data_IF_087216628002
#
_entry.id   IF_087216628002
#
_cell.length_a   1.000
_cell.length_b   1.000
_cell.length_c   1.000
_cell.angle_alpha   90.00
_cell.angle_beta   90.00
_cell.angle_gamma   90.00
#
_symmetry.space_group_name_H-M   'P 1'
#
loop_
_entity.id
_entity.type
_entity.pdbx_description
1 polymer ?
#
# COMPACT_ATOMS: atom_id res chain seq x y z
N UNK A 1 27.08 -31.61 -63.09
CA UNK A 1 26.27 -32.52 -62.29
C UNK A 1 26.68 -31.67 -61.08
N UNK A 2 25.42 -30.98 -60.48
CA UNK A 2 24.17 -31.41 -59.26
C UNK A 2 24.96 -30.51 -58.31
N UNK A 3 24.37 -29.74 -57.34
CA UNK A 3 22.55 -29.85 -56.98
C UNK A 3 22.41 -28.24 -56.45
N UNK A 4 21.06 -27.56 -57.22
CA UNK A 4 20.10 -27.42 -56.75
C UNK A 4 20.47 -27.45 -54.68
N UNK A 5 20.64 -26.00 -54.15
CA UNK A 5 20.34 -26.04 -53.05
C UNK A 5 19.12 -25.02 -52.51
N UNK A 6 18.26 -26.22 -52.51
CA UNK A 6 16.76 -26.03 -52.00
C UNK A 6 16.37 -25.47 -50.58
N UNK A 7 17.33 -24.72 -50.04
CA UNK A 7 16.99 -24.14 -48.84
C UNK A 7 15.22 -23.92 -48.03
N UNK A 8 15.09 -25.18 -47.52
CA UNK A 8 13.50 -25.45 -47.64
C UNK A 8 13.47 -24.48 -46.17
N UNK A 9 12.39 -23.75 -46.50
CA UNK A 9 11.12 -23.25 -45.19
C UNK A 9 10.83 -24.36 -43.87
N UNK A 10 11.35 -25.40 -44.32
CA UNK A 10 10.87 -26.31 -43.23
C UNK A 10 11.59 -26.50 -41.96
N UNK A 11 13.14 -25.50 -42.02
CA UNK A 11 14.08 -25.36 -40.94
C UNK A 11 14.05 -24.77 -39.69
N UNK A 12 12.90 -23.32 -40.22
CA UNK A 12 12.84 -22.32 -39.37
C UNK A 12 12.11 -22.62 -37.96
N UNK A 13 12.41 -22.22 -36.84
CA UNK A 13 12.14 -21.58 -35.66
C UNK A 13 10.66 -21.74 -35.43
N UNK A 14 9.79 -22.16 -34.88
CA UNK A 14 8.16 -22.37 -35.01
C UNK A 14 7.40 -20.79 -34.95
N UNK A 15 7.94 -19.91 -34.29
CA UNK A 15 7.95 -18.21 -34.24
C UNK A 15 7.78 -17.72 -34.92
N UNK A 16 9.61 -18.18 -36.11
CA UNK A 16 10.03 -17.79 -37.24
C UNK A 16 8.54 -18.18 -38.67
N UNK A 17 8.45 -19.36 -38.12
CA UNK A 17 7.08 -19.97 -39.21
C UNK A 17 5.83 -18.98 -38.81
N UNK A 18 5.22 -18.79 -37.84
CA UNK A 18 3.98 -17.59 -37.55
C UNK A 18 4.16 -16.72 -37.87
N UNK A 19 5.85 -15.97 -37.88
CA UNK A 19 5.80 -14.67 -38.51
C UNK A 19 5.41 -14.59 -39.34
N UNK A 20 6.04 -15.43 -39.92
CA UNK A 20 6.10 -15.38 -42.15
C UNK A 20 4.59 -15.38 -42.35
N UNK A 21 3.81 -16.44 -41.71
CA UNK A 21 2.58 -16.65 -42.73
C UNK A 21 1.55 -15.56 -41.81
N UNK A 22 1.72 -14.66 -40.67
CA UNK A 22 1.40 -13.61 -40.49
C UNK A 22 1.54 -12.11 -41.24
N UNK A 23 3.06 -12.36 -42.08
CA UNK A 23 3.38 -11.29 -42.65
C UNK A 23 2.82 -11.34 -44.45
N UNK A 24 2.41 -13.22 -44.57
CA UNK A 24 1.88 -13.25 -45.78
C UNK A 24 0.40 -12.62 -45.49
N UNK A 25 -0.09 -13.28 -44.43
CA UNK A 25 -1.78 -12.38 -44.46
C UNK A 25 -1.87 -11.49 -44.48
N UNK A 26 -1.09 -10.50 -43.96
CA UNK A 26 -1.19 -9.01 -43.62
C UNK A 26 -0.81 -8.15 -44.95
N UNK A 27 0.00 -8.96 -45.99
CA UNK A 27 -0.09 -8.18 -47.60
C UNK A 27 -1.01 -8.80 -48.26
N UNK A 28 -1.83 -9.92 -48.40
CA UNK A 28 -2.80 -10.19 -48.88
C UNK A 28 -4.61 -9.16 -48.15
N UNK A 29 -4.59 -9.20 -47.39
CA UNK A 29 -5.44 -8.64 -47.14
C UNK A 29 -5.14 -7.05 -47.89
N UNK A 30 -4.20 -6.75 -47.31
CA UNK A 30 -3.75 -4.81 -48.04
C UNK A 30 -3.72 -4.88 -49.26
N UNK A 31 -3.72 -5.81 -50.02
CA UNK A 31 -3.88 -5.97 -51.67
C UNK A 31 -5.07 -6.12 -52.07
N UNK A 32 -5.98 -6.78 -51.01
CA UNK A 32 -7.85 -6.93 -51.06
C UNK A 32 -8.11 -5.63 -51.24
N UNK A 33 -7.76 -4.91 -50.13
CA UNK A 33 -8.11 -3.58 -49.97
C UNK A 33 -8.49 -2.82 -50.43
N UNK A 34 -6.25 -2.74 -50.88
CA UNK A 34 -6.42 -1.96 -51.79
C UNK A 34 -7.41 -2.09 -53.41
N UNK A 35 -7.69 -2.91 -53.50
CA UNK A 35 -8.32 -3.25 -54.89
C UNK A 35 -9.29 -2.64 -54.88
N UNK A 36 -10.36 -2.95 -53.44
CA UNK A 36 -11.41 -2.51 -52.99
C UNK A 36 -11.56 -0.58 -53.23
N UNK A 37 -10.39 -0.32 -52.89
CA UNK A 37 -10.50 1.34 -53.10
C UNK A 37 -10.24 1.71 -54.24
N UNK A 38 -9.55 1.11 -55.28
CA UNK A 38 -9.48 1.83 -56.76
C UNK A 38 -10.69 0.92 -57.17
N UNK A 39 -11.33 0.56 -56.95
CA UNK A 39 -13.06 0.69 -57.60
C UNK A 39 -14.28 0.94 -57.46
N UNK A 40 -13.41 1.95 -55.76
CA UNK A 40 -14.82 2.62 -55.71
C UNK A 40 -14.62 4.05 -56.14
N UNK A 41 -16.00 4.25 -56.93
CA UNK A 41 -15.88 5.30 -58.25
C UNK A 41 -16.24 6.41 -57.01
N UNK A 42 -16.91 6.34 -55.78
CA UNK A 42 -16.93 7.64 -55.20
C UNK A 42 -16.01 8.29 -54.62
N UNK A 43 -14.96 7.16 -54.15
CA UNK A 43 -13.36 7.57 -53.67
C UNK A 43 -12.37 7.72 -54.95
N UNK A 44 -12.48 7.38 -55.62
CA UNK A 44 -12.07 7.54 -57.03
C UNK A 44 -12.36 9.02 -57.49
N UNK A 45 -13.57 9.61 -58.02
CA UNK A 45 -14.02 10.74 -57.87
C UNK A 45 -13.41 11.47 -57.06
N UNK A 46 -13.17 11.60 -55.39
CA UNK A 46 -12.75 12.56 -54.76
C UNK A 46 -11.62 12.54 -55.08
N UNK A 47 -10.71 11.70 -54.91
CA UNK A 47 -8.91 11.94 -55.53
C UNK A 47 -8.40 12.53 -56.52
N UNK A 48 -9.54 12.94 -57.42
CA UNK A 48 -9.40 13.80 -58.71
C UNK A 48 -8.64 15.42 -58.09
N UNK A 49 -9.45 15.86 -56.68
CA UNK A 49 -8.69 17.50 -56.12
C UNK A 49 -7.37 17.37 -55.64
N UNK A 50 -6.98 16.40 -55.68
CA UNK A 50 -5.63 15.95 -54.87
C UNK A 50 -4.39 15.62 -55.56
N UNK A 51 -2.80 15.34 -55.43
CA UNK A 51 -1.51 15.09 -56.51
C UNK A 51 -1.82 13.28 -56.33
N UNK A 52 -1.16 12.87 -57.32
CA UNK A 52 -1.11 11.19 -57.26
C UNK A 52 -0.23 11.13 -56.06
N UNK A 53 0.85 11.38 -55.50
CA UNK A 53 1.47 11.73 -54.56
C UNK A 53 1.14 11.02 -53.42
N UNK A 54 0.26 12.42 -52.98
CA UNK A 54 -0.92 12.52 -51.92
C UNK A 54 -2.28 11.55 -52.14
N UNK A 55 -2.47 11.35 -53.08
CA UNK A 55 -3.35 9.91 -53.01
C UNK A 55 -2.39 8.24 -52.75
N UNK A 56 -1.30 8.57 -52.88
CA UNK A 56 -1.07 6.96 -52.67
C UNK A 56 -0.12 7.36 -51.63
N UNK A 57 0.14 8.23 -50.37
CA UNK A 57 0.48 8.49 -49.19
C UNK A 57 -0.61 8.32 -48.72
N UNK A 58 -1.64 9.09 -48.82
CA UNK A 58 -2.97 8.41 -48.12
C UNK A 58 -3.62 7.08 -48.20
N UNK A 59 -3.35 6.44 -49.51
CA UNK A 59 -3.72 5.20 -49.64
C UNK A 59 -2.94 4.04 -48.72
N UNK A 60 -1.85 4.54 -48.88
CA UNK A 60 -0.65 3.45 -47.69
C UNK A 60 -0.94 3.70 -46.23
N UNK A 61 -1.26 5.00 -45.90
CA UNK A 61 -1.32 5.30 -44.50
C UNK A 61 -2.60 4.62 -44.18
N UNK A 62 -3.78 5.23 -45.12
CA UNK A 62 -5.00 4.44 -44.49
C UNK A 62 -5.21 2.54 -44.41
N UNK A 63 -4.15 2.03 -45.40
CA UNK A 63 -4.33 0.80 -44.83
C UNK A 63 -3.35 0.13 -44.29
N UNK A 64 -2.56 0.75 -43.72
CA UNK A 64 -1.35 0.59 -42.66
C UNK A 64 -2.60 0.56 -40.99
N UNK A 65 -3.76 1.60 -41.19
CA UNK A 65 -3.87 1.89 -39.98
C UNK A 65 -5.37 0.99 -39.92
N UNK A 66 -5.73 0.55 -40.91
CA UNK A 66 -6.67 -0.22 -41.20
C UNK A 66 -6.51 -1.73 -40.56
N UNK A 67 -5.47 -2.12 -41.19
CA UNK A 67 -4.47 -3.04 -41.01
C UNK A 67 -4.68 -3.37 -39.37
N UNK A 68 -4.20 -2.34 -38.81
CA UNK A 68 -3.76 -2.25 -36.87
C UNK A 68 -4.92 -1.90 -36.54
N UNK A 69 -5.72 -1.63 -37.39
CA UNK A 69 -7.47 -1.77 -36.15
C UNK A 69 -8.13 -3.22 -36.75
N UNK A 70 -7.98 -3.92 -37.37
CA UNK A 70 -8.06 -5.09 -37.78
C UNK A 70 -7.79 -5.87 -36.57
N UNK A 71 -6.15 -5.67 -36.54
CA UNK A 71 -5.33 -6.73 -35.43
C UNK A 71 -5.65 -6.47 -34.29
N UNK A 72 -5.26 -4.99 -33.73
CA UNK A 72 -5.67 -4.59 -32.35
C UNK A 72 -6.49 -4.01 -32.07
N UNK A 73 -8.01 -4.19 -32.55
CA UNK A 73 -8.85 -3.21 -32.59
C UNK A 73 -9.95 -3.26 -31.12
N UNK A 74 -10.01 -4.80 -31.26
CA UNK A 74 -10.03 -5.52 -30.33
C UNK A 74 -9.46 -5.30 -28.59
N UNK A 75 -7.62 -5.28 -28.42
CA UNK A 75 -7.05 -4.64 -27.80
C UNK A 75 -7.35 -3.36 -27.35
N UNK A 76 -8.02 -2.34 -28.19
CA UNK A 76 -7.78 -0.82 -28.15
C UNK A 76 -9.26 -0.84 -27.73
N UNK A 77 -10.34 -1.71 -27.41
CA UNK A 77 -11.69 -1.72 -26.91
C UNK A 77 -11.23 -2.30 -25.58
N UNK A 78 -10.66 -3.06 -25.41
CA UNK A 78 -10.46 -3.94 -23.81
C UNK A 78 -9.97 -3.09 -23.34
N UNK A 79 -8.57 -2.15 -23.70
CA UNK A 79 -8.27 -1.09 -23.18
C UNK A 79 -8.90 0.28 -22.87
N UNK A 80 -9.94 0.89 -23.60
CA UNK A 80 -10.79 1.82 -22.93
C UNK A 80 -11.90 1.41 -21.86
N UNK A 81 -12.18 0.22 -22.36
CA UNK A 81 -13.10 -0.33 -21.12
C UNK A 81 -12.55 -0.72 -20.16
N UNK A 82 -11.49 -0.97 -19.76
CA UNK A 82 -10.49 -1.47 -18.86
C UNK A 82 -10.13 0.30 -18.43
N UNK A 83 -9.86 1.47 -18.95
CA UNK A 83 -9.46 2.74 -18.66
C UNK A 83 -10.67 3.73 -17.58
N UNK A 84 -12.27 2.76 -18.18
CA UNK A 84 -13.46 2.98 -17.30
C UNK A 84 -13.64 2.37 -16.06
N UNK A 85 -13.33 0.73 -16.18
CA UNK A 85 -13.55 0.08 -15.36
C UNK A 85 -12.70 0.74 -13.94
N UNK A 86 -11.45 1.72 -14.16
CA UNK A 86 -10.30 1.46 -13.51
C UNK A 86 -10.50 2.54 -12.32
N UNK A 87 -11.19 3.65 -13.09
CA UNK A 87 -12.00 4.82 -12.01
C UNK A 87 -12.72 4.56 -11.48
N UNK A 88 -13.83 3.39 -11.60
CA UNK A 88 -14.89 2.80 -10.72
C UNK A 88 -14.34 1.90 -9.71
N UNK A 89 -13.00 1.14 -9.82
CA UNK A 89 -12.12 0.51 -8.99
C UNK A 89 -11.68 1.38 -8.02
N UNK A 90 -10.96 2.46 -8.25
CA UNK A 90 -10.46 3.06 -7.40
C UNK A 90 -11.32 4.15 -6.59
N UNK A 91 -12.82 4.78 -7.71
CA UNK A 91 -13.64 5.09 -6.65
C UNK A 91 -14.13 3.79 -5.57
N UNK A 92 -14.41 2.79 -5.46
CA UNK A 92 -14.54 1.98 -5.11
C UNK A 92 -14.13 1.47 -3.47
N UNK A 93 -12.83 1.85 -4.11
CA UNK A 93 -11.60 1.54 -2.64
C UNK A 93 -11.53 2.91 -1.69
N UNK A 94 -11.98 4.10 -2.41
CA UNK A 94 -12.37 5.58 -1.48
C UNK A 94 -13.55 5.71 -0.99
N UNK A 95 -14.35 4.60 -0.91
CA UNK A 95 -15.39 4.41 -0.49
C UNK A 95 -15.07 3.80 0.82
N UNK A 96 -13.71 3.12 1.26
CA UNK A 96 -13.57 2.92 2.48
C UNK A 96 -12.99 3.39 2.95
N UNK A 97 -12.20 4.55 2.59
CA UNK A 97 -11.89 5.48 3.75
C UNK A 97 -13.02 6.32 4.55
N UNK A 98 -14.43 6.30 3.88
CA UNK A 98 -15.42 7.16 4.50
C UNK A 98 -15.63 6.17 5.47
N UNK A 99 -15.66 4.80 5.41
CA UNK A 99 -16.05 3.71 6.16
C UNK A 99 -15.22 4.15 7.25
N UNK A 100 -13.85 3.68 7.05
CA UNK A 100 -12.54 3.36 8.23
C UNK A 100 -13.10 4.69 8.83
N UNK A 101 -13.11 5.96 8.76
CA UNK A 101 -13.19 6.79 9.68
C UNK A 101 -14.47 6.53 10.42
N UNK A 102 -15.76 6.08 10.12
CA UNK A 102 -16.86 6.14 10.91
C UNK A 102 -16.41 4.98 11.94
N UNK A 103 -15.75 3.69 11.55
CA UNK A 103 -15.33 2.83 12.03
C UNK A 103 -14.66 2.83 13.65
N UNK A 104 -13.74 3.88 13.17
CA UNK A 104 -12.36 4.74 14.05
C UNK A 104 -12.95 5.39 15.04
N UNK A 105 -14.32 6.35 14.59
CA UNK A 105 -15.35 6.98 15.84
C UNK A 105 -15.83 5.90 16.85
N UNK A 106 -16.08 5.10 15.91
CA UNK A 106 -16.53 3.75 17.01
C UNK A 106 -15.76 2.97 17.18
N UNK A 107 -14.91 2.84 17.32
CA UNK A 107 -13.32 2.68 18.60
C UNK A 107 -12.89 3.60 19.55
N UNK A 108 -13.41 4.99 19.17
CA UNK A 108 -12.74 5.44 20.54
C UNK A 108 -14.23 5.86 21.33
N UNK A 109 -15.31 5.50 21.07
CA UNK A 109 -16.52 5.46 21.91
C UNK A 109 -16.66 4.03 22.27
N UNK A 110 -16.07 3.33 22.28
CA UNK A 110 -16.14 1.89 22.47
C UNK A 110 -14.69 1.79 23.44
N UNK A 111 -13.46 2.48 23.18
CA UNK A 111 -12.27 2.29 23.88
C UNK A 111 -12.58 3.21 25.54
N UNK A 112 -13.59 4.39 24.98
CA UNK A 112 -14.27 4.96 26.06
C UNK A 112 -15.09 4.81 26.93
N UNK A 113 -15.68 3.09 26.86
CA UNK A 113 -16.93 2.89 27.22
C UNK A 113 -18.03 3.46 27.25
N UNK A 114 -18.12 4.31 25.92
CA UNK A 114 -19.92 4.43 25.77
C UNK A 114 -20.74 3.68 25.54
N UNK A 115 -20.34 2.99 24.49
CA UNK A 115 -20.60 1.80 23.94
C UNK A 115 -20.38 0.45 23.78
N UNK A 116 -21.25 -0.26 23.55
CA UNK A 116 -21.21 -2.11 23.57
C UNK A 116 -21.88 -2.51 22.00
N UNK A 117 -20.94 -3.01 21.85
CA UNK A 117 -20.76 -3.79 20.09
C UNK A 117 -20.41 -5.43 20.50
N UNK A 118 -22.25 -5.83 20.44
CA UNK A 118 -21.74 -7.52 20.50
C UNK A 118 -20.52 -8.35 19.59
N UNK A 119 -20.34 -7.61 18.86
CA UNK A 119 -19.30 -8.39 17.56
C UNK A 119 -17.95 -7.91 18.25
N UNK A 120 -17.31 -6.92 18.78
CA UNK A 120 -16.15 -6.48 19.23
C UNK A 120 -15.98 -7.01 20.78
N UNK A 121 -15.21 -7.70 20.87
CA UNK A 121 -14.24 -7.76 22.19
C UNK A 121 -13.15 -7.61 22.91
N UNK A 122 -12.46 -7.24 21.75
CA UNK A 122 -11.17 -6.80 21.99
C UNK A 122 -10.85 -5.64 21.22
N UNK A 123 -10.28 -4.71 21.82
CA UNK A 123 -9.24 -3.55 20.51
C UNK A 123 -8.98 -3.99 19.23
N UNK A 124 -8.19 -5.69 19.39
CA UNK A 124 -7.58 -5.82 17.59
C UNK A 124 -8.41 -6.19 16.76
N UNK A 125 -10.43 -6.20 17.26
CA UNK A 125 -11.29 -6.56 16.57
C UNK A 125 -11.66 -5.34 15.10
N UNK A 126 -11.23 -4.45 15.68
CA UNK A 126 -11.46 -3.05 14.67
C UNK A 126 -9.93 -3.25 13.42
N UNK A 127 -9.52 -3.67 14.00
CA UNK A 127 -8.23 -3.64 12.53
C UNK A 127 -8.21 -5.07 12.02
N UNK A 128 -9.30 -5.94 12.16
CA UNK A 128 -9.48 -7.31 11.44
C UNK A 128 -11.13 -6.32 10.77
N UNK A 129 -11.94 -5.50 11.34
CA UNK A 129 -12.73 -5.27 10.63
C UNK A 129 -12.80 -4.01 9.46
N UNK A 130 -11.07 -3.68 9.87
CA UNK A 130 -10.97 -2.54 9.13
C UNK A 130 -10.65 -3.19 7.76
N UNK A 131 -10.08 -4.49 7.89
CA UNK A 131 -9.60 -4.98 6.77
C UNK A 131 -10.82 -5.69 5.74
N UNK A 132 -12.05 -5.32 6.04
CA UNK A 132 -13.32 -5.83 6.06
C UNK A 132 -14.08 -4.80 5.41
N UNK A 133 -13.94 -3.34 5.82
CA UNK A 133 -14.78 -2.37 6.10
C UNK A 133 -15.80 -2.26 5.54
N UNK A 134 -16.56 -2.47 3.98
CA UNK A 134 -17.27 -2.59 3.25
C UNK A 134 -18.61 -3.32 3.77
N UNK A 135 -18.19 -4.96 4.71
CA UNK A 135 -19.16 -5.72 5.20
C UNK A 135 -19.35 -5.83 6.75
N UNK A 136 -18.97 -4.52 7.56
CA UNK A 136 -18.86 -3.89 8.90
C UNK A 136 -20.47 -3.45 8.79
N UNK A 137 -21.29 -4.40 9.47
CA UNK A 137 -22.86 -4.14 9.76
C UNK A 137 -23.41 -3.29 10.89
N UNK A 138 -22.35 -3.06 11.97
CA UNK A 138 -22.80 -2.44 13.41
C UNK A 138 -22.11 -0.76 13.03
N UNK A 139 -21.61 -0.45 11.64
CA UNK A 139 -21.72 1.18 11.56
C UNK A 139 -22.94 0.99 10.54
N UNK A 140 -23.16 2.46 10.30
CA UNK A 140 -24.06 2.76 9.09
C UNK A 140 -23.41 2.85 7.73
N UNK A 141 -24.15 2.33 6.70
CA UNK A 141 -23.80 2.17 5.30
C UNK A 141 -23.30 3.91 5.08
N UNK A 142 -22.38 3.80 4.10
CA UNK A 142 -22.17 4.93 3.32
C UNK A 142 -23.77 6.36 2.75
N UNK A 143 -23.94 7.48 3.34
CA UNK A 143 -24.68 7.99 2.49
C UNK A 143 -24.42 8.64 1.66
N UNK A 144 -25.32 9.44 0.70
CA UNK A 144 -25.05 10.09 -0.70
C UNK A 144 -24.61 11.61 0.18
N UNK A 145 -24.65 12.38 1.23
CA UNK A 145 -24.05 13.45 2.04
C UNK A 145 -22.67 13.20 1.92
N UNK A 146 -22.19 11.53 2.77
CA UNK A 146 -20.87 11.38 3.15
C UNK A 146 -20.12 11.39 1.62
N UNK A 147 -20.69 10.89 0.63
CA UNK A 147 -20.08 10.97 -0.79
C UNK A 147 -19.93 12.24 -1.39
N UNK A 148 -20.96 13.01 -1.01
CA UNK A 148 -20.86 14.67 -1.42
C UNK A 148 -19.59 15.59 -1.04
N UNK A 149 -19.41 15.05 0.32
CA UNK A 149 -18.44 15.50 1.45
C UNK A 149 -17.15 14.86 0.97
N UNK A 150 -16.97 13.82 0.70
CA UNK A 150 -15.95 13.40 0.20
C UNK A 150 -15.40 13.68 -1.14
N UNK A 151 -15.84 14.04 -2.21
CA UNK A 151 -15.71 14.64 -3.46
C UNK A 151 -15.50 15.86 -3.24
N UNK A 152 -16.13 16.50 -2.25
CA UNK A 152 -15.24 18.08 -1.72
C UNK A 152 -14.12 18.05 -1.49
N UNK A 153 -14.11 17.09 -0.40
CA UNK A 153 -12.24 17.20 0.18
C UNK A 153 -11.84 16.88 -0.79
N UNK A 154 -11.70 15.36 -2.18
CA UNK A 154 -11.06 15.55 -3.40
C UNK A 154 -10.43 16.35 -4.33
N UNK A 155 -11.69 17.97 -4.23
CA UNK A 155 -11.43 18.66 -5.18
C UNK A 155 -11.15 20.10 -4.60
N UNK A 156 -10.57 19.89 -3.56
CA UNK A 156 -9.77 21.03 -2.72
C UNK A 156 -8.02 20.74 -3.29
N UNK A 157 -7.38 22.09 -3.78
CA UNK A 157 -6.35 22.04 -4.40
C UNK A 157 -5.12 21.70 -3.54
N UNK A 158 -5.37 20.61 -2.24
CA UNK A 158 -4.35 20.64 -1.33
C UNK A 158 -4.31 18.97 -0.95
N UNK A 159 -5.39 18.24 -1.28
CA UNK A 159 -5.52 16.75 -1.58
C UNK A 159 -4.09 16.09 -1.96
N UNK A 160 -3.34 15.58 -0.69
CA UNK A 160 -1.96 14.81 -1.07
C UNK A 160 -2.04 13.61 -1.53
N UNK A 161 -0.46 13.37 -2.08
CA UNK A 161 -0.46 12.13 -3.00
C UNK A 161 -0.63 11.20 -1.84
N UNK A 162 -0.81 10.89 -1.00
CA UNK A 162 -0.97 9.81 0.25
C UNK A 162 -2.34 8.86 -0.32
N UNK A 163 -3.39 9.49 -0.64
CA UNK A 163 -4.55 8.97 -0.74
C UNK A 163 -3.94 8.29 -2.78
N UNK A 164 -2.58 8.13 -2.93
CA UNK A 164 -2.83 6.98 -4.10
C UNK A 164 -2.13 5.95 -3.80
N UNK A 165 -1.74 5.70 -1.78
CA UNK A 165 -1.25 4.66 -1.37
C UNK A 165 -2.20 4.67 0.04
N UNK A 166 -3.15 4.58 0.01
CA UNK A 166 -3.83 4.26 1.37
C UNK A 166 -3.93 2.80 1.82
N UNK A 167 -3.58 1.87 1.15
CA UNK A 167 -3.43 0.67 1.75
C UNK A 167 -2.58 0.26 2.08
N UNK A 168 -1.56 1.42 2.52
CA UNK A 168 -0.72 0.96 3.42
C UNK A 168 -0.97 1.88 4.70
N UNK A 169 -1.87 3.10 4.52
CA UNK A 169 -2.02 3.52 5.93
C UNK A 169 -2.80 3.03 6.86
N UNK A 170 -2.44 2.85 8.14
CA UNK A 170 -2.80 1.91 9.35
C UNK A 170 -4.10 2.71 10.07
N UNK A 171 -5.05 2.83 9.49
CA UNK A 171 -6.91 3.57 9.39
C UNK A 171 -7.08 3.34 11.01
N UNK A 172 -7.16 2.23 11.78
CA UNK A 172 -7.66 1.60 12.98
C UNK A 172 -6.24 1.84 14.01
N UNK A 173 -5.15 2.26 13.71
CA UNK A 173 -3.55 2.31 14.46
C UNK A 173 -4.29 3.40 15.79
N UNK A 174 -4.99 2.94 16.54
CA UNK A 174 -5.28 3.84 18.12
C UNK A 174 -4.41 4.90 18.13
N UNK A 175 -3.26 4.16 19.14
CA UNK A 175 -2.23 5.03 19.46
C UNK A 175 -1.34 5.90 18.28
N UNK A 176 -1.10 5.20 17.36
CA UNK A 176 -0.66 6.39 16.40
C UNK A 176 -1.08 7.35 15.63
N UNK A 177 -2.55 7.47 15.85
CA UNK A 177 -3.73 8.15 15.30
C UNK A 177 -3.61 9.36 16.57
N UNK A 178 -3.75 8.80 17.59
CA UNK A 178 -4.17 9.87 18.84
C UNK A 178 -2.81 10.39 19.54
N UNK A 179 -1.93 9.85 18.92
CA UNK A 179 -0.47 10.40 19.16
C UNK A 179 0.06 11.57 18.05
N UNK A 180 -0.16 11.65 16.83
CA UNK A 180 -0.63 12.16 15.77
C UNK A 180 -1.17 13.35 15.84
N UNK A 181 -2.47 12.81 16.41
CA UNK A 181 -2.91 14.20 16.31
C UNK A 181 -3.36 15.29 17.80
N UNK A 182 -2.16 14.78 18.94
CA UNK A 182 -1.81 15.31 19.92
C UNK A 182 -0.72 16.10 20.16
N UNK A 183 0.29 15.43 18.89
CA UNK A 183 1.39 15.98 18.34
C UNK A 183 1.59 17.05 17.57
N UNK A 184 1.28 18.12 17.66
CA UNK A 184 0.96 19.26 16.67
C UNK A 184 2.60 19.69 15.83
N UNK A 185 3.62 19.56 17.08
CA UNK A 185 5.10 20.33 16.57
C UNK A 185 6.07 19.60 15.56
N UNK A 186 5.37 17.72 15.51
CA UNK A 186 6.31 17.17 14.35
C UNK A 186 5.35 16.73 13.34
N UNK A 187 6.07 17.39 11.95
CA UNK A 187 5.46 17.69 10.87
C UNK A 187 5.74 16.10 10.14
N UNK A 188 5.97 14.92 10.91
CA UNK A 188 5.92 13.75 10.77
C UNK A 188 4.79 12.64 11.28
N UNK A 189 3.67 13.17 11.28
CA UNK A 189 2.69 12.58 12.47
C UNK A 189 1.96 12.61 11.13
N UNK A 190 1.63 11.13 10.39
CA UNK A 190 0.84 10.59 9.70
C UNK A 190 -0.38 11.04 10.18
N UNK A 191 -1.07 12.30 10.76
CA UNK A 191 -2.78 12.11 11.11
C UNK A 191 -3.38 12.43 9.65
N UNK A 192 -4.23 11.56 9.47
CA UNK A 192 -4.98 11.16 8.02
C UNK A 192 -5.54 12.76 7.63
N UNK A 193 -5.89 13.49 6.76
CA UNK A 193 -6.47 14.60 5.99
C UNK A 193 -7.62 14.63 6.29
N UNK A 194 -8.67 13.30 5.53
CA UNK A 194 -9.67 12.95 5.45
C UNK A 194 -10.26 13.17 6.88
N UNK A 195 -9.46 12.58 7.79
CA UNK A 195 -9.96 12.84 9.26
C UNK A 195 -9.92 14.43 9.51
N UNK A 196 -9.37 15.06 9.79
CA UNK A 196 -9.16 16.28 10.06
C UNK A 196 -10.65 17.28 9.08
N UNK A 197 -10.87 16.92 7.87
CA UNK A 197 -11.27 17.53 7.18
C UNK A 197 -12.63 16.78 7.64
N UNK A 198 -13.53 15.76 8.10
CA UNK A 198 -14.67 15.51 8.27
C UNK A 198 -14.98 15.78 9.68
N UNK A 199 -13.82 15.87 10.48
CA UNK A 199 -13.65 16.52 12.40
C UNK A 199 -14.04 17.56 12.10
N UNK A 200 -13.59 18.66 12.01
CA UNK A 200 -14.00 20.17 11.56
C UNK A 200 -15.69 20.03 11.07
N UNK A 201 -16.65 19.40 10.25
CA UNK A 201 -17.68 19.51 9.90
C UNK A 201 -18.57 18.96 10.56
N UNK A 202 -18.45 17.71 11.44
CA UNK A 202 -19.47 16.51 12.44
C UNK A 202 -19.25 17.07 13.36
N UNK A 203 -17.88 17.84 14.10
CA UNK A 203 -17.35 17.69 15.33
C UNK A 203 -16.71 16.30 16.25
N UNK A 204 -16.95 15.49 15.27
CA UNK A 204 -16.60 14.16 16.03
C UNK A 204 -14.69 14.04 16.25
N UNK A 205 -14.04 15.29 15.98
CA UNK A 205 -12.60 15.48 16.62
C UNK A 205 -12.77 15.25 18.11
N UNK A 206 -14.23 15.90 18.93
CA UNK A 206 -14.06 15.67 20.53
C UNK A 206 -13.66 14.47 21.08
N UNK A 207 -14.32 13.22 19.98
CA UNK A 207 -13.81 11.89 20.65
C UNK A 207 -12.44 11.18 20.40
N UNK A 208 -11.68 11.68 19.78
CA UNK A 208 -10.08 12.14 19.90
C UNK A 208 -9.25 12.62 21.16
N UNK A 209 -10.61 12.92 22.19
CA UNK A 209 -9.65 13.50 23.20
C UNK A 209 -10.53 12.30 25.06
N UNK A 210 -10.93 11.71 24.55
CA UNK A 210 -11.90 10.68 24.88
C UNK A 210 -10.89 9.75 25.68
N UNK A 211 -11.27 9.39 27.05
CA UNK A 211 -10.76 8.49 27.31
C UNK A 211 -10.19 7.21 27.17
N UNK A 212 -9.05 6.00 26.92
CA UNK A 212 -9.21 4.63 26.17
C UNK A 212 -9.30 3.92 27.69
N UNK A 213 -10.31 3.48 27.79
CA UNK A 213 -10.56 2.60 29.24
C UNK A 213 -10.34 1.32 29.12
N UNK A 214 -10.79 0.67 28.02
CA UNK A 214 -11.17 -0.56 27.61
C UNK A 214 -9.50 -0.89 26.98
N UNK A 215 -9.07 0.17 26.14
CA UNK A 215 -7.60 -0.34 25.89
C UNK A 215 -6.41 -0.65 26.97
N UNK A 216 -6.28 0.34 27.91
CA UNK A 216 -5.97 0.26 28.81
C UNK A 216 -6.14 -0.82 30.19
N UNK A 217 -7.20 -1.54 30.16
CA UNK A 217 -7.59 -3.01 30.85
C UNK A 217 -7.26 -4.30 29.80
N UNK A 218 -7.28 -4.05 28.64
CA UNK A 218 -6.62 -4.83 27.72
C UNK A 218 -5.16 -5.07 27.70
N UNK A 219 -4.42 -3.83 27.51
CA UNK A 219 -2.69 -3.81 27.86
C UNK A 219 -2.41 -4.67 28.82
N UNK A 220 -3.31 -4.40 30.25
CA UNK A 220 -2.89 -4.75 31.45
C UNK A 220 -3.14 -6.11 31.36
N UNK A 221 -4.01 -7.21 31.02
CA UNK A 221 -4.28 -8.32 30.83
C UNK A 221 -3.49 -9.20 30.16
N UNK A 222 -3.26 -8.20 28.71
CA UNK A 222 -2.10 -8.41 27.77
C UNK A 222 -0.58 -8.99 28.66
N UNK A 223 -0.06 -7.94 29.26
CA UNK A 223 0.91 -7.80 29.96
C UNK A 223 1.05 -9.02 31.41
N UNK A 224 0.20 -8.87 31.68
CA UNK A 224 -0.24 -10.25 32.93
C UNK A 224 -0.17 -11.43 32.38
N UNK A 225 -0.72 -11.58 31.21
CA UNK A 225 -0.74 -12.75 30.20
C UNK A 225 0.41 -13.38 29.72
N UNK A 226 1.29 -12.47 28.77
CA UNK A 226 2.38 -12.45 28.64
C UNK A 226 3.52 -12.91 29.79
N UNK A 227 3.38 -12.87 30.71
CA UNK A 227 4.52 -12.76 31.96
C UNK A 227 4.06 -14.43 32.49
N UNK A 228 2.86 -14.34 32.80
CA UNK A 228 2.55 -15.60 34.13
C UNK A 228 2.12 -16.64 32.51
N UNK A 229 2.05 -17.04 31.46
CA UNK A 229 1.79 -17.72 30.58
C UNK A 229 2.64 -18.53 30.04
N UNK A 230 4.29 -17.96 30.18
CA UNK A 230 5.30 -18.57 30.17
C UNK A 230 6.32 -19.48 31.84
N UNK A 231 5.53 -18.62 32.81
CA UNK A 231 5.82 -19.18 33.94
C UNK A 231 5.68 -20.86 33.92
N UNK A 232 7.09 -21.54 34.32
CA UNK A 232 7.96 -22.86 34.44
C UNK A 232 6.90 -23.56 35.85
N UNK A 233 6.59 -22.59 36.60
CA UNK A 233 6.76 -22.60 38.41
C UNK A 233 5.19 -22.38 38.93
N UNK A 234 4.28 -22.55 39.63
CA UNK A 234 3.29 -21.26 40.04
C UNK A 234 3.58 -20.53 40.59
N UNK A 235 3.55 -19.38 39.95
CA UNK A 235 3.37 -18.18 40.38
C UNK A 235 2.24 -18.07 41.80
N UNK A 236 2.57 -18.08 43.24
CA UNK A 236 1.67 -17.71 43.72
C UNK A 236 1.52 -15.57 44.12
N UNK A 237 0.03 -15.07 44.36
CA UNK A 237 -0.20 -14.43 44.46
C UNK A 237 -0.69 -13.98 46.04
N UNK A 238 0.24 -12.81 46.56
CA UNK A 238 -0.07 -12.25 47.90
C UNK A 238 -1.46 -12.00 48.00
N UNK A 239 -2.07 -11.72 48.62
CA UNK A 239 -3.76 -10.56 49.26
C UNK A 239 -2.96 -9.18 49.24
N UNK A 240 -3.68 -9.16 48.54
CA UNK A 240 -3.52 -7.42 48.34
C UNK A 240 -4.91 -6.33 48.32
N UNK A 241 -5.05 -5.52 48.59
CA UNK A 241 -6.36 -4.49 48.49
C UNK A 241 -7.26 -4.23 47.58
N UNK A 242 -6.00 -4.10 46.63
CA UNK A 242 -6.37 -4.33 44.78
C UNK A 242 -5.82 -5.62 44.21
N UNK A 243 -6.70 -6.83 43.75
CA UNK A 243 -6.53 -8.03 42.95
C UNK A 243 -5.66 -7.67 42.01
N UNK A 244 -5.69 -6.39 40.96
CA UNK A 244 -5.05 -6.18 39.98
C UNK A 244 -3.29 -6.20 40.17
N UNK A 245 -3.21 -5.48 41.22
CA UNK A 245 -2.00 -4.89 41.96
C UNK A 245 -1.24 -5.53 42.37
N UNK A 246 -2.27 -7.06 43.30
CA UNK A 246 -1.55 -8.16 43.24
C UNK A 246 -1.39 -9.43 42.39
N UNK A 247 -1.70 -9.54 41.47
CA UNK A 247 -1.18 -10.09 39.97
C UNK A 247 -0.10 -9.51 39.37
N UNK A 248 -0.36 -8.32 39.40
CA UNK A 248 0.96 -7.49 38.51
C UNK A 248 2.48 -7.51 39.61
N UNK A 249 2.27 -7.45 40.78
CA UNK A 249 2.68 -7.74 41.75
C UNK A 249 3.61 -9.19 41.79
N UNK A 250 3.03 -10.22 41.47
CA UNK A 250 3.32 -11.67 41.33
C UNK A 250 4.05 -11.74 39.85
N UNK A 251 3.58 -11.23 39.01
CA UNK A 251 4.49 -11.38 37.51
C UNK A 251 5.86 -10.58 37.90
N UNK A 252 5.96 -9.47 38.41
CA UNK A 252 7.07 -8.64 38.48
C UNK A 252 7.98 -9.80 39.53
N UNK A 253 7.40 -9.86 40.58
CA UNK A 253 8.30 -10.43 41.57
C UNK A 253 8.85 -12.31 40.64
N UNK A 254 8.21 -12.75 39.98
CA UNK A 254 9.05 -14.22 38.89
C UNK A 254 9.47 -13.80 38.20
N UNK A 255 9.33 -12.58 37.25
CA UNK A 255 10.02 -12.09 36.20
C UNK A 255 11.45 -11.63 36.90
N UNK A 256 11.82 -10.57 37.75
CA UNK A 256 12.97 -10.34 38.63
C UNK A 256 13.37 -11.65 39.28
N UNK A 257 13.21 -12.57 39.41
CA UNK A 257 13.47 -13.49 40.36
C UNK A 257 14.18 -14.69 39.27
N UNK A 258 13.64 -14.62 37.73
CA UNK A 258 13.79 -15.38 36.57
C UNK A 258 15.23 -14.59 36.03
N UNK A 259 15.12 -13.56 36.36
CA UNK A 259 16.13 -12.66 35.86
C UNK A 259 17.84 -12.43 36.73
N UNK A 260 17.36 -12.55 37.70
CA UNK A 260 18.34 -12.73 39.01
C UNK A 260 18.85 -14.69 38.82
N UNK A 261 18.35 -15.71 38.50
CA UNK A 261 18.76 -16.97 38.12
C UNK A 261 19.39 -17.35 37.09
N UNK A 262 18.84 -16.16 36.01
CA UNK A 262 19.93 -16.48 34.41
C UNK A 262 21.37 -15.28 34.56
N UNK A 263 21.47 -14.50 35.86
CA UNK A 263 22.44 -13.13 35.13
C UNK A 263 23.29 -14.06 35.73
N UNK A 264 24.07 -14.62 36.65
CA UNK A 264 25.44 -15.32 36.29
C UNK A 264 25.81 -16.09 34.76
N UNK A 265 24.71 -16.81 34.29
CA UNK A 265 25.57 -17.04 32.94
C UNK A 265 25.49 -16.22 32.01
N UNK A 266 24.50 -15.40 32.23
CA UNK A 266 24.71 -14.22 30.87
C UNK A 266 25.85 -13.37 31.45
N UNK A 267 26.14 -13.48 32.61
CA UNK A 267 27.82 -12.72 32.57
C UNK A 267 28.80 -13.46 32.36
N UNK A 268 29.17 -15.00 32.51
CA UNK A 268 29.88 -15.67 31.65
C UNK A 268 29.68 -15.62 30.10
N UNK A 269 28.66 -15.33 29.58
CA UNK A 269 28.68 -15.49 28.32
C UNK A 269 29.07 -14.01 27.69
N UNK A 270 28.87 -13.06 28.96
CA UNK A 270 29.46 -11.45 28.17
C UNK A 270 30.67 -11.48 28.56
N UNK A 271 31.24 -12.07 29.40
CA UNK A 271 32.99 -12.27 29.74
C UNK A 271 33.37 -13.31 28.25
N UNK A 272 33.09 -14.00 28.31
CA UNK A 272 33.20 -15.06 26.83
C UNK A 272 33.45 -13.99 25.65
N UNK A 273 32.29 -13.64 25.08
CA UNK A 273 32.35 -12.68 24.30
C UNK A 273 33.54 -12.05 23.73
N UNK A 274 33.55 -11.06 25.30
CA UNK A 274 34.74 -9.88 25.11
C UNK A 274 36.07 -10.83 25.23
N UNK A 275 36.39 -12.00 25.30
CA UNK A 275 37.90 -12.88 25.52
C UNK A 275 38.07 -13.46 23.88
N UNK A 276 36.40 -13.71 23.57
CA UNK A 276 36.73 -13.84 22.39
C UNK A 276 36.64 -12.56 20.71
N UNK A 277 36.44 -11.07 21.49
CA UNK A 277 36.20 -10.09 20.73
C UNK A 277 35.31 -10.46 19.65
N UNK A 278 34.05 -10.92 20.01
CA UNK A 278 32.57 -11.29 19.60
C UNK A 278 32.03 -10.37 19.71
N UNK A 279 31.38 -9.73 18.83
CA UNK A 279 30.71 -8.14 19.09
C UNK A 279 29.33 -8.71 19.96
N UNK A 280 28.98 -7.70 20.69
CA UNK A 280 27.11 -7.96 21.38
C UNK A 280 26.19 -8.16 20.20
N UNK A 281 25.43 -8.83 20.57
CA UNK A 281 24.39 -9.09 19.56
C UNK A 281 23.20 -7.70 19.82
N UNK A 282 23.08 -6.62 18.88
CA UNK A 282 22.15 -5.07 19.27
C UNK A 282 20.44 -6.24 18.41
N UNK A 283 19.97 -5.88 19.14
CA UNK A 283 18.38 -6.25 18.65
C UNK A 283 18.39 -6.08 17.06
N UNK A 284 18.25 -7.28 16.35
CA UNK A 284 17.92 -6.77 14.82
C UNK A 284 17.31 -6.28 13.96
N UNK A 285 15.68 -5.75 14.85
CA UNK A 285 14.86 -5.08 14.71
C UNK A 285 15.22 -3.54 14.75
N UNK A 286 16.38 -2.81 15.89
CA UNK A 286 16.80 -2.05 15.37
C UNK A 286 18.18 -1.24 14.51
N UNK A 287 19.11 -2.50 14.53
CA UNK A 287 20.16 -2.50 13.48
C UNK A 287 19.38 -2.20 12.19
N UNK A 288 18.19 -2.71 11.32
CA UNK A 288 17.77 -2.23 10.14
C UNK A 288 17.72 -0.72 10.06
N UNK A 289 16.61 -0.45 10.90
CA UNK A 289 16.23 1.45 10.91
C UNK A 289 17.73 1.93 10.67
N UNK A 290 18.23 2.26 12.10
CA UNK A 290 20.05 2.95 12.32
C UNK A 290 20.21 2.95 11.09
N UNK A 291 21.01 1.99 10.45
CA UNK A 291 21.97 1.58 9.45
C UNK A 291 21.03 2.29 7.96
N UNK A 292 20.12 1.84 7.97
CA UNK A 292 19.21 2.71 6.71
C UNK A 292 19.47 4.22 7.05
N UNK A 293 19.29 4.70 8.11
CA UNK A 293 19.65 6.33 8.43
C UNK A 293 21.03 6.30 7.76
N UNK A 294 21.87 5.78 8.86
CA UNK A 294 22.98 6.22 8.70
C UNK A 294 23.93 6.07 7.22
N UNK A 295 23.36 5.07 6.46
CA UNK A 295 23.65 5.33 4.85
C UNK A 295 23.47 6.48 4.00
N UNK A 296 21.72 6.73 4.59
CA UNK A 296 21.25 7.86 3.98
C UNK A 296 21.75 9.52 4.26
N UNK A 297 22.30 9.58 5.30
CA UNK A 297 22.88 10.51 6.14
C UNK A 297 24.19 10.84 5.73
N UNK A 298 24.94 9.56 5.49
CA UNK A 298 26.21 9.41 4.61
C UNK A 298 26.19 9.87 2.86
N UNK A 299 25.27 9.36 2.47
CA UNK A 299 24.79 9.87 1.16
C UNK A 299 24.47 11.52 1.21
N UNK A 300 23.93 11.72 2.03
CA UNK A 300 23.35 13.71 1.51
C UNK A 300 24.52 14.40 2.45
N UNK A 301 25.14 14.10 2.84
CA UNK A 301 26.93 14.51 3.24
C UNK A 301 27.60 14.66 2.35
N UNK A 302 27.95 13.84 1.33
CA UNK A 302 28.96 13.18 0.51
C UNK A 302 28.00 14.12 -0.92
N UNK A 303 26.90 14.27 -0.67
CA UNK A 303 26.15 14.96 -1.60
C UNK A 303 26.47 16.26 -2.00
N UNK A 304 26.14 16.74 -0.65
CA UNK A 304 26.05 18.14 -0.23
C UNK A 304 28.07 19.12 -0.10
N UNK A 305 28.79 18.02 0.56
CA UNK A 305 30.15 18.55 -0.12
C UNK A 305 30.77 18.05 -1.89
N UNK A 306 30.17 17.62 -2.14
CA UNK A 306 30.12 17.39 -3.45
C UNK A 306 29.37 18.40 -4.27
N UNK A 307 28.48 19.04 -4.28
CA UNK A 307 27.89 20.37 -4.36
C UNK A 307 28.88 21.76 -4.11
N UNK A 308 29.37 21.71 -3.04
CA UNK A 308 30.55 22.58 -2.82
C UNK A 308 32.01 22.19 -3.06
N UNK A 309 32.24 21.30 -4.16
CA UNK A 309 33.12 20.71 -4.69
C UNK A 309 34.28 20.18 -3.83
N UNK A 310 33.87 20.08 -2.19
CA UNK A 310 34.58 19.57 -1.20
C UNK A 310 34.48 17.76 -1.32
N UNK A 311 36.20 16.99 -1.26
CA UNK A 311 36.30 15.82 -1.10
C UNK A 311 35.16 15.23 -0.38
N UNK A 312 34.46 13.97 -1.24
CA UNK A 312 33.52 13.31 -0.33
C UNK A 312 34.04 11.99 0.67
N UNK A 313 34.66 12.79 1.96
CA UNK A 313 35.06 12.13 2.87
C UNK A 313 34.39 12.93 4.15
N UNK A 314 34.82 11.99 5.26
CA UNK A 314 34.54 12.73 6.90
C UNK A 314 35.56 14.03 7.04
N UNK A 315 36.21 14.08 6.60
CA UNK A 315 37.41 15.40 7.13
C UNK A 315 36.66 16.50 6.51
N UNK A 316 36.05 16.79 7.67
CA UNK A 316 35.45 18.00 7.96
C UNK A 316 36.35 19.32 8.15
#
# INVERSE_FOLDING_TARGET
>A
MSQEENNNEQDLPQHSKEQIEEIKTEEQLRKKWRKEIDKNAAMQAYFKQFTPEQVTSFINDFLFYKHLWVKHGQRCLDSLEEHSIQWVTVATEHLKIIQQKKLFDVQCLWRADKIIIPEIQVSWDFKIWGKNILNCHFIEPISAEEVELYQQFLLQSSVNEDLKWYQYVQWQDYENLIAAYNDSDDADGDFPEWYDFINIRTGNGSYLTLPDIRGKKEEFYLDIGREIKWADETVAIEANANWEDGIKTAAIKYYTKKVAEALPEAYEQYLLNLEMNIGFSVDEKWNFDMNRRLDMLTELLFLGRKERGEPEDFNF
#
